data_IF_242227617665
#
_entry.id   IF_242227617665
#
_cell.length_a   1.000
_cell.length_b   1.000
_cell.length_c   1.000
_cell.angle_alpha   90.00
_cell.angle_beta   90.00
_cell.angle_gamma   90.00
#
_symmetry.space_group_name_H-M   'P 1'
#
loop_
_entity.id
_entity.type
_entity.pdbx_description
1 polymer ?
#
# COMPACT_ATOMS: atom_id res chain seq x y z
N UNK A 1 -38.30 -50.78 3.14
CA UNK A 1 -37.62 -49.88 3.74
C UNK A 1 -37.38 -48.96 3.18
N UNK A 2 -37.75 -47.55 3.28
CA UNK A 2 -37.72 -46.56 2.70
C UNK A 2 -36.44 -45.08 2.64
N UNK A 3 -35.07 -45.20 2.04
CA UNK A 3 -34.14 -44.39 2.51
C UNK A 3 -34.36 -42.95 1.81
N UNK A 4 -34.40 -42.26 2.93
CA UNK A 4 -34.61 -41.11 2.76
C UNK A 4 -33.05 -40.11 2.15
N UNK A 5 -32.69 -40.14 1.31
CA UNK A 5 -31.87 -39.15 0.79
C UNK A 5 -31.84 -37.74 1.49
N UNK A 6 -30.61 -36.91 2.16
CA UNK A 6 -30.73 -35.71 2.80
C UNK A 6 -29.81 -35.39 1.64
N UNK A 7 -30.05 -34.55 0.53
CA UNK A 7 -29.43 -33.59 -0.23
C UNK A 7 -28.84 -32.48 0.64
N UNK A 8 -27.50 -32.07 1.20
CA UNK A 8 -27.41 -31.19 1.88
C UNK A 8 -27.03 -30.25 0.91
N UNK A 9 -27.69 -29.52 0.49
CA UNK A 9 -27.06 -28.00 -0.43
C UNK A 9 -26.27 -27.33 0.36
N UNK A 10 -25.16 -27.70 0.87
CA UNK A 10 -23.84 -26.27 0.85
C UNK A 10 -24.01 -25.14 0.08
N UNK A 11 -24.80 -23.86 0.60
CA UNK A 11 -24.87 -22.66 0.35
C UNK A 11 -23.53 -21.78 0.52
N UNK A 12 -23.01 -22.13 -0.62
CA UNK A 12 -21.45 -21.15 -0.80
C UNK A 12 -21.74 -20.03 -0.63
N UNK A 13 -21.64 -18.92 1.01
CA UNK A 13 -21.81 -17.86 1.11
C UNK A 13 -20.78 -17.13 0.35
N UNK A 14 -21.15 -16.28 -0.55
CA UNK A 14 -20.32 -15.67 -1.27
C UNK A 14 -19.91 -14.61 -0.38
N UNK A 15 -18.71 -14.65 -0.08
CA UNK A 15 -17.90 -13.69 0.96
C UNK A 15 -18.01 -12.25 -0.18
N UNK A 16 -18.87 -11.56 -0.53
CA UNK A 16 -18.63 -10.51 -0.86
C UNK A 16 -17.72 -9.68 0.33
N UNK A 17 -16.14 -9.73 -0.28
CA UNK A 17 -15.10 -8.76 0.51
C UNK A 17 -15.25 -6.98 -0.05
N UNK A 18 -16.18 -6.71 0.88
CA UNK A 18 -16.39 -5.43 0.90
C UNK A 18 -14.90 -5.00 1.28
N UNK A 19 -14.17 -4.11 0.26
CA UNK A 19 -13.19 -3.56 0.12
C UNK A 19 -12.85 -2.23 1.05
N UNK A 20 -13.21 -2.54 2.51
CA UNK A 20 -13.04 -1.67 3.53
C UNK A 20 -11.82 -0.57 2.80
N UNK A 21 -12.64 0.88 3.05
CA UNK A 21 -11.51 2.38 2.81
C UNK A 21 -10.30 2.28 3.48
N UNK A 22 -9.19 2.27 2.73
CA UNK A 22 -7.84 1.98 3.44
C UNK A 22 -7.81 3.63 4.46
N UNK A 23 -7.31 3.74 5.91
CA UNK A 23 -7.15 4.45 6.83
C UNK A 23 -6.07 6.19 5.85
N UNK A 24 -6.49 7.17 5.61
CA UNK A 24 -5.76 7.95 4.90
C UNK A 24 -5.14 9.08 5.63
N UNK A 25 -4.19 9.55 5.17
CA UNK A 25 -3.83 10.93 5.98
C UNK A 25 -3.58 12.23 5.18
N UNK A 26 -3.94 13.33 5.56
CA UNK A 26 -3.76 14.19 5.00
C UNK A 26 -1.82 15.26 4.02
N UNK A 27 -1.52 14.59 5.40
CA UNK A 27 0.03 14.50 4.97
C UNK A 27 0.79 13.67 4.50
N UNK A 28 -0.10 12.50 3.93
CA UNK A 28 0.47 11.52 3.22
C UNK A 28 0.59 11.26 2.20
N UNK A 29 1.39 11.23 1.14
CA UNK A 29 1.83 11.20 -0.22
C UNK A 29 2.77 10.75 -0.84
N UNK A 30 2.92 10.09 -2.19
CA UNK A 30 4.21 9.85 -2.46
C UNK A 30 4.42 11.42 -3.34
N UNK A 31 5.23 12.23 -3.40
CA UNK A 31 5.68 13.51 -3.71
C UNK A 31 6.12 13.14 -5.32
N UNK A 32 6.49 12.21 -5.45
CA UNK A 32 7.72 12.32 -6.51
C UNK A 32 7.62 10.38 -6.76
N UNK A 33 7.94 9.85 -8.07
CA UNK A 33 8.38 8.46 -8.52
C UNK A 33 9.18 8.98 -9.85
N UNK A 34 10.11 7.59 -9.97
CA UNK A 34 10.45 7.31 -11.53
C UNK A 34 10.86 5.80 -11.44
N UNK A 35 10.87 5.89 -12.60
CA UNK A 35 11.36 3.87 -12.93
C UNK A 35 12.65 4.61 -13.52
N UNK A 36 13.81 3.67 -13.14
CA UNK A 36 14.98 3.84 -13.87
C UNK A 36 15.51 2.58 -14.15
N UNK A 37 15.28 1.86 -15.34
CA UNK A 37 15.63 0.29 -15.57
C UNK A 37 14.30 -0.37 -14.61
N UNK A 38 14.76 -1.22 -13.99
CA UNK A 38 14.03 -2.16 -13.35
C UNK A 38 13.55 -1.15 -11.64
N UNK A 39 14.70 -0.11 -11.15
CA UNK A 39 14.23 0.20 -10.54
C UNK A 39 13.21 1.35 -10.43
N UNK A 40 12.37 0.89 -8.98
CA UNK A 40 11.71 2.25 -8.30
C UNK A 40 12.22 3.20 -7.46
N UNK A 41 12.14 4.45 -7.72
CA UNK A 41 13.01 5.58 -6.77
C UNK A 41 11.36 6.61 -6.72
N UNK A 42 11.87 7.09 -5.49
CA UNK A 42 10.87 8.28 -5.21
C UNK A 42 10.61 9.05 -3.69
N UNK A 43 10.13 9.85 -3.62
CA UNK A 43 10.27 10.39 -2.84
C UNK A 43 8.33 10.51 -1.70
N UNK A 44 8.62 10.35 -0.35
CA UNK A 44 6.77 10.52 0.17
C UNK A 44 7.15 11.68 1.62
N UNK A 45 6.24 11.87 1.51
CA UNK A 45 5.39 12.84 2.63
C UNK A 45 5.00 12.28 3.62
N UNK A 46 4.91 12.22 4.96
CA UNK A 46 4.21 11.80 6.32
C UNK A 46 3.78 12.61 6.95
N UNK A 47 2.73 12.46 7.89
CA UNK A 47 2.85 13.00 9.45
C UNK A 47 4.08 13.02 10.49
N UNK A 48 4.62 13.80 10.71
CA UNK A 48 5.97 13.86 11.63
C UNK A 48 5.46 12.84 12.52
N UNK A 49 6.61 12.16 13.24
CA UNK A 49 6.76 10.16 14.11
C UNK A 49 5.88 9.25 13.70
N UNK A 50 5.93 9.79 11.99
CA UNK A 50 6.02 8.10 11.60
C UNK A 50 7.21 7.15 11.39
N UNK A 51 6.58 6.07 11.68
CA UNK A 51 7.93 4.75 12.45
C UNK A 51 8.71 4.51 11.33
N UNK A 52 7.81 4.08 10.43
CA UNK A 52 7.95 3.77 8.56
C UNK A 52 6.88 3.53 7.78
N UNK A 53 7.64 3.68 6.34
CA UNK A 53 6.98 3.62 5.30
C UNK A 53 7.59 3.15 4.25
N UNK A 54 6.61 1.93 3.81
CA UNK A 54 6.73 0.53 3.07
C UNK A 54 5.89 0.73 1.85
N UNK A 55 7.00 0.99 0.32
CA UNK A 55 6.44 0.53 -1.00
C UNK A 55 5.78 -0.88 -1.11
N UNK A 56 4.59 -1.12 -1.16
CA UNK A 56 4.12 -2.35 -1.83
C UNK A 56 3.77 -2.64 -3.76
N UNK A 57 3.89 -3.09 -4.44
CA UNK A 57 4.04 -2.91 -5.41
C UNK A 57 3.44 -4.24 -6.23
N UNK A 58 2.98 -3.75 -7.31
CA UNK A 58 2.26 -5.39 -7.99
C UNK A 58 2.33 -5.73 -9.44
N UNK A 59 2.33 -6.46 -9.92
CA UNK A 59 2.39 -7.27 -12.05
C UNK A 59 0.28 -7.21 -11.64
N UNK A 60 0.10 -6.48 -12.32
CA UNK A 60 -1.20 -6.50 -12.54
C UNK A 60 -1.69 -6.71 -10.99
N UNK A 61 -2.96 -7.56 -11.34
CA UNK A 61 -3.66 -7.81 -9.63
C UNK A 61 -2.64 -8.40 -9.12
N UNK A 62 -1.78 -9.22 -9.18
CA UNK A 62 -0.79 -9.96 -8.08
C UNK A 62 0.74 -8.74 -7.46
N UNK A 63 0.12 -9.08 -6.04
CA UNK A 63 0.67 -7.84 -5.12
C UNK A 63 1.74 -8.87 -4.74
N UNK A 64 3.45 -7.97 -4.75
CA UNK A 64 4.41 -8.69 -4.51
C UNK A 64 4.71 -8.45 -2.36
N UNK A 65 4.88 -9.94 -1.89
CA UNK A 65 4.66 -9.60 -0.37
C UNK A 65 5.75 -8.56 0.39
N UNK A 66 6.67 -8.87 -0.01
CA UNK A 66 7.89 -7.86 0.08
C UNK A 66 8.12 -6.34 0.10
N UNK A 67 7.88 -5.26 1.07
CA UNK A 67 7.82 -4.10 0.44
C UNK A 67 9.22 -3.57 0.35
N UNK A 68 9.38 -2.61 -0.84
CA UNK A 68 10.47 -1.47 -0.37
C UNK A 68 10.03 -0.71 0.71
N UNK A 69 11.52 -0.89 1.84
CA UNK A 69 11.24 -0.01 3.03
C UNK A 69 11.91 1.10 2.67
N UNK A 70 11.47 2.27 2.87
CA UNK A 70 12.08 4.16 2.64
C UNK A 70 12.20 3.88 3.83
N UNK A 71 13.73 4.81 3.58
CA UNK A 71 14.59 5.49 4.71
C UNK A 71 14.21 6.42 4.60
N UNK A 72 13.93 7.36 6.13
CA UNK A 72 14.06 8.34 6.55
C UNK A 72 15.07 9.62 6.43
N UNK A 73 14.83 10.92 5.88
CA UNK A 73 15.58 11.98 5.64
C UNK A 73 15.74 12.93 6.71
N UNK A 74 14.60 13.43 7.01
CA UNK A 74 14.75 14.88 7.97
C UNK A 74 13.15 15.07 7.91
N UNK A 75 13.34 15.73 9.12
CA UNK A 75 11.46 16.28 9.60
C UNK A 75 11.29 17.97 9.18
N UNK A 76 10.22 18.08 8.98
CA UNK A 76 9.73 19.97 8.72
C UNK A 76 8.56 20.03 9.94
N UNK A 77 9.19 20.42 11.54
CA UNK A 77 8.50 20.71 12.40
C UNK A 77 7.52 21.44 12.20
N UNK A 78 8.00 22.41 11.59
CA UNK A 78 6.52 23.77 11.41
C UNK A 78 5.65 22.84 10.45
N UNK A 79 5.96 22.09 9.52
CA UNK A 79 4.53 21.55 8.59
C UNK A 79 4.27 20.45 9.39
N UNK A 80 4.90 19.98 10.57
CA UNK A 80 4.91 18.47 10.86
C UNK A 80 4.66 17.63 9.83
N UNK A 81 5.86 17.35 8.86
CA UNK A 81 6.06 16.26 7.79
C UNK A 81 7.35 15.93 7.89
N UNK A 82 7.22 14.83 8.14
CA UNK A 82 8.95 13.93 7.97
C UNK A 82 8.63 13.67 6.15
N UNK A 83 9.71 13.59 6.08
CA UNK A 83 10.63 13.31 4.24
C UNK A 83 11.25 12.09 4.42
N UNK A 84 11.00 11.03 3.15
CA UNK A 84 11.24 9.98 2.72
C UNK A 84 11.27 9.60 1.86
N UNK A 85 12.87 8.28 1.42
CA UNK A 85 12.70 7.99 0.16
C UNK A 85 13.15 6.63 -0.01
N UNK A 86 12.38 6.20 -1.42
CA UNK A 86 12.56 4.75 -1.32
C UNK A 86 13.45 4.64 -2.82
N UNK A 87 14.37 3.33 -2.90
CA UNK A 87 14.67 2.79 -3.75
C UNK A 87 14.22 1.24 -3.76
N UNK A 88 14.17 0.57 -5.36
CA UNK A 88 14.03 -0.72 -4.93
C UNK A 88 13.71 -1.83 -6.36
N UNK A 89 14.19 -2.77 -6.55
CA UNK A 89 14.25 -3.23 -7.21
C UNK A 89 12.60 -4.16 -7.70
N UNK A 90 12.16 -3.75 -8.85
CA UNK A 90 10.29 -3.82 -9.30
C UNK A 90 10.48 -4.58 -10.88
N UNK A 91 11.36 -5.40 -11.00
CA UNK A 91 11.27 -5.80 -12.75
C UNK A 91 9.77 -5.45 -13.03
N UNK A 92 8.64 -5.95 -12.77
CA UNK A 92 7.55 -6.06 -13.68
C UNK A 92 6.73 -5.33 -12.77
N UNK A 93 7.16 -4.19 -12.05
CA UNK A 93 5.93 -3.62 -11.47
C UNK A 93 5.27 -2.59 -12.42
N UNK A 94 3.62 -2.76 -12.35
CA UNK A 94 2.51 -2.24 -12.94
C UNK A 94 2.02 -0.72 -12.11
N UNK A 95 2.11 -1.07 -11.01
CA UNK A 95 1.42 -0.19 -9.55
C UNK A 95 1.57 -0.37 -8.75
N UNK A 96 1.84 0.51 -7.38
CA UNK A 96 2.12 0.95 -6.08
C UNK A 96 1.40 1.17 -5.03
N UNK A 97 1.22 1.13 -3.67
CA UNK A 97 0.96 2.12 -3.12
C UNK A 97 2.19 1.82 -1.94
N UNK A 98 2.35 3.26 -1.10
CA UNK A 98 2.61 3.71 0.18
C UNK A 98 2.25 3.29 1.37
N UNK A 99 2.33 2.44 2.61
CA UNK A 99 1.86 2.18 4.11
C UNK A 99 2.78 2.87 4.53
N UNK A 100 2.05 4.01 5.63
CA UNK A 100 3.13 4.44 7.22
C UNK A 100 2.55 3.75 8.10
N UNK A 101 3.30 3.76 9.07
CA UNK A 101 2.88 3.50 10.21
C UNK A 101 3.33 4.14 11.45
N UNK A 102 2.33 5.00 12.08
CA UNK A 102 2.85 5.94 12.64
C UNK A 102 2.86 5.50 14.32
N UNK A 103 3.99 5.83 15.32
CA UNK A 103 4.17 5.75 16.83
C UNK A 103 3.17 5.83 17.37
N UNK A 104 2.44 6.18 17.32
CA UNK A 104 0.70 5.39 18.05
C UNK A 104 0.10 4.21 17.58
N UNK A 105 0.73 3.59 16.47
CA UNK A 105 -0.24 2.32 15.97
C UNK A 105 -0.89 2.74 15.37
N UNK A 106 -1.39 3.99 14.53
CA UNK A 106 -2.04 4.56 13.53
C UNK A 106 -1.30 3.70 12.05
N UNK A 107 -1.78 3.45 11.01
CA UNK A 107 -1.85 3.13 9.95
C UNK A 107 -2.53 3.69 8.59
N UNK A 108 -1.51 4.87 7.89
CA UNK A 108 -2.42 5.50 7.09
C UNK A 108 -1.49 5.03 5.44
N UNK A 109 -2.33 4.90 4.14
CA UNK A 109 -2.07 4.60 2.94
C UNK A 109 -2.02 5.60 2.41
N UNK A 110 -1.09 5.42 0.91
CA UNK A 110 -1.25 6.30 0.07
C UNK A 110 -1.07 5.40 -1.57
N UNK A 111 -2.05 6.35 -2.60
CA UNK A 111 -2.43 7.32 -2.80
C UNK A 111 -3.76 7.23 -1.89
N UNK A 112 -5.11 8.40 -1.42
CA UNK A 112 -5.73 8.18 -1.09
C UNK A 112 -7.20 7.30 -1.83
N UNK A 113 -7.40 6.60 -1.19
CA UNK A 113 -8.90 5.57 -2.01
C UNK A 113 -7.99 4.11 -1.88
N UNK A 114 -9.04 3.44 -2.79
CA UNK A 114 -8.50 2.24 -3.46
C UNK A 114 -7.60 1.69 -4.06
N UNK A 115 -7.16 3.31 -4.58
CA UNK A 115 -6.44 2.97 -6.20
C UNK A 115 -4.96 3.23 -5.68
N UNK A 116 -4.48 2.82 -6.46
CA UNK A 116 -2.49 2.76 -6.19
C UNK A 116 -2.11 3.64 -7.78
N UNK A 117 -0.78 3.94 -7.36
CA UNK A 117 -0.29 4.79 -8.30
C UNK A 117 -0.10 4.18 -9.44
N UNK A 118 -0.02 4.33 -10.77
CA UNK A 118 0.41 4.05 -11.68
C UNK A 118 1.59 3.96 -12.44
N UNK A 119 2.76 2.82 -12.77
CA UNK A 119 4.03 3.15 -13.30
C UNK A 119 3.72 3.34 -14.32
N UNK A 120 4.16 4.36 -15.31
CA UNK A 120 4.51 4.38 -16.76
C UNK A 120 5.71 4.11 -16.70
N UNK A 121 5.72 3.40 -18.07
CA UNK A 121 6.90 2.58 -18.48
C UNK A 121 7.50 3.31 -19.60
#
# INVERSE_FOLDING_TARGET
MKFLSICVLLTSAVVNATVLPRATNDKFQVTRFNMTGSFLLGEAETPVRTRSVEIYWAEGDSWHPVPIRAESRWDDQARGISFWRFSGSVPTATHFYAKASHHDGSQFYAPRDTESYHIKR
#
